data_IF_508791584846
#
_entry.id   IF_508791584846
#
_cell.length_a   1.000
_cell.length_b   1.000
_cell.length_c   1.000
_cell.angle_alpha   90.00
_cell.angle_beta   90.00
_cell.angle_gamma   90.00
#
_symmetry.space_group_name_H-M   'P 1'
#
loop_
_entity.id
_entity.type
_entity.pdbx_description
1 polymer ?
#
# COMPACT_ATOMS: atom_id res chain seq x y z
N UNK A 1 40.40 -24.57 -16.12
CA UNK A 1 39.56 -23.82 -17.24
C UNK A 1 38.79 -24.40 -16.48
N UNK A 2 37.78 -25.74 -16.44
CA UNK A 2 36.36 -26.42 -15.87
C UNK A 2 35.95 -26.28 -14.77
N UNK A 3 37.13 -25.57 -13.20
CA UNK A 3 36.75 -24.76 -12.02
C UNK A 3 36.27 -23.23 -11.94
N UNK A 4 36.47 -22.17 -13.00
CA UNK A 4 36.00 -21.23 -13.27
C UNK A 4 35.10 -21.65 -13.47
N UNK A 5 34.50 -22.32 -14.80
CA UNK A 5 32.45 -22.53 -15.18
C UNK A 5 31.74 -23.24 -14.11
N UNK A 6 32.50 -24.13 -13.44
CA UNK A 6 31.90 -24.45 -11.85
C UNK A 6 31.40 -23.55 -10.91
N UNK A 7 32.45 -22.77 -11.13
CA UNK A 7 31.90 -21.35 -9.62
C UNK A 7 31.07 -20.68 -10.34
N UNK A 8 31.44 -20.11 -11.74
CA UNK A 8 30.25 -19.10 -12.46
C UNK A 8 28.89 -19.89 -12.18
N UNK A 9 28.51 -21.49 -12.73
CA UNK A 9 27.07 -22.10 -12.54
C UNK A 9 27.09 -22.21 -10.97
N UNK A 10 27.34 -22.44 -9.96
CA UNK A 10 27.07 -22.83 -8.82
C UNK A 10 26.78 -21.33 -8.79
N UNK A 11 27.16 -20.01 -8.62
CA UNK A 11 26.58 -18.67 -8.38
C UNK A 11 25.56 -18.50 -8.87
N UNK A 12 25.02 -19.18 -10.06
CA UNK A 12 23.81 -18.71 -11.04
C UNK A 12 22.84 -20.14 -10.25
N UNK A 13 23.05 -21.04 -9.75
CA UNK A 13 22.13 -22.24 -9.15
C UNK A 13 21.90 -21.93 -7.32
N UNK A 14 22.18 -20.93 -6.92
CA UNK A 14 21.61 -20.06 -5.88
C UNK A 14 20.94 -19.35 -5.87
N UNK A 15 20.51 -18.46 -7.30
CA UNK A 15 18.99 -18.41 -7.00
C UNK A 15 17.82 -18.95 -6.71
N UNK A 16 17.52 -18.13 -5.19
CA UNK A 16 16.38 -18.77 -4.41
C UNK A 16 14.99 -18.14 -5.31
N UNK A 17 14.25 -19.50 -5.95
CA UNK A 17 13.33 -19.26 -6.65
C UNK A 17 12.08 -19.38 -5.42
N UNK A 18 11.91 -18.37 -5.08
CA UNK A 18 11.33 -17.32 -4.01
C UNK A 18 9.71 -18.17 -4.42
N UNK A 19 9.27 -19.07 -3.42
CA UNK A 19 8.15 -19.91 -3.88
C UNK A 19 7.20 -18.54 -3.55
N UNK A 20 6.32 -18.64 -4.67
CA UNK A 20 5.17 -17.72 -5.57
C UNK A 20 4.32 -18.16 -4.14
N UNK A 21 3.50 -18.41 -3.23
CA UNK A 21 2.30 -18.30 -2.76
C UNK A 21 1.62 -17.92 -3.48
N UNK A 22 0.89 -18.93 -4.25
CA UNK A 22 -0.33 -18.42 -5.04
C UNK A 22 -1.30 -18.30 -4.00
N UNK A 23 -2.37 -17.52 -4.28
CA UNK A 23 -4.35 -17.46 -3.52
C UNK A 23 -5.04 -17.78 -4.65
N UNK A 24 -6.36 -18.44 -4.75
CA UNK A 24 -7.42 -18.25 -5.19
C UNK A 24 -8.22 -17.51 -5.01
N UNK A 25 -8.49 -16.37 -5.84
CA UNK A 25 -9.39 -15.28 -5.72
C UNK A 25 -10.93 -15.86 -5.93
N UNK A 26 -11.91 -15.36 -4.98
CA UNK A 26 -13.24 -15.32 -5.42
C UNK A 26 -13.79 -14.21 -4.91
N UNK A 27 -14.94 -13.61 -5.22
CA UNK A 27 -15.52 -12.28 -5.22
C UNK A 27 -16.54 -11.86 -5.40
N UNK A 28 -17.59 -11.58 -4.61
CA UNK A 28 -18.99 -11.04 -4.49
C UNK A 28 -19.70 -9.56 -4.75
N UNK A 29 -20.11 -9.29 -5.39
CA UNK A 29 -20.74 -7.78 -5.46
C UNK A 29 -22.26 -8.24 -4.29
N UNK A 30 -22.01 -7.14 -3.09
CA UNK A 30 -23.52 -7.15 -2.10
C UNK A 30 -23.74 -8.80 -1.65
N UNK A 31 -22.56 -9.72 -1.63
CA UNK A 31 -22.85 -10.96 -1.15
C UNK A 31 -23.40 -11.37 -0.34
N UNK A 32 -24.64 -12.29 -0.50
CA UNK A 32 -25.95 -12.71 -0.01
C UNK A 32 -26.77 -11.75 0.39
N UNK A 33 -26.65 -10.23 0.04
CA UNK A 33 -28.02 -9.35 -0.22
C UNK A 33 -29.54 -9.79 -0.88
N UNK A 34 -29.40 -10.48 -2.04
CA UNK A 34 -30.59 -10.60 -2.95
C UNK A 34 -31.51 -9.51 -3.17
N UNK A 35 -32.90 -9.57 -3.28
CA UNK A 35 -33.57 -8.69 -3.24
C UNK A 35 -33.12 -7.37 -2.48
N UNK A 36 -32.88 -7.83 -1.51
CA UNK A 36 -32.55 -6.14 -0.30
C UNK A 36 -32.22 -5.21 -0.92
N UNK A 37 -31.14 -5.50 -1.91
CA UNK A 37 -29.97 -4.48 -2.61
C UNK A 37 -30.19 -4.01 -4.06
N UNK A 38 -31.16 -4.48 -4.50
CA UNK A 38 -32.06 -4.34 -6.05
C UNK A 38 -32.16 -2.81 -6.05
N UNK A 39 -32.71 -2.08 -5.11
CA UNK A 39 -33.32 -0.60 -5.41
C UNK A 39 -32.07 0.23 -4.94
N UNK A 40 -31.03 -0.49 -4.58
CA UNK A 40 -30.37 0.65 -3.74
C UNK A 40 -28.93 0.93 -4.47
N UNK A 41 -28.39 2.43 -4.40
CA UNK A 41 -26.99 2.39 -4.82
C UNK A 41 -26.20 1.81 -4.11
N UNK A 42 -25.28 0.60 -3.66
CA UNK A 42 -24.48 0.32 -2.80
C UNK A 42 -23.62 -0.70 -3.54
N UNK A 43 -22.47 -0.40 -3.21
CA UNK A 43 -21.16 -1.09 -3.56
C UNK A 43 -20.72 -1.37 -2.51
N UNK A 44 -20.88 -2.63 -2.03
CA UNK A 44 -19.76 -3.63 -1.25
C UNK A 44 -19.37 -4.74 -1.56
N UNK A 45 -17.82 -4.92 -1.78
CA UNK A 45 -17.45 -6.28 -2.78
C UNK A 45 -17.34 -6.96 -1.36
N UNK A 46 -17.14 -8.48 -1.62
CA UNK A 46 -16.36 -9.04 -0.68
C UNK A 46 -15.52 -9.72 -1.61
N UNK A 47 -14.24 -10.10 -1.14
CA UNK A 47 -13.18 -10.62 -2.18
C UNK A 47 -12.14 -11.41 -0.72
N UNK A 48 -12.28 -13.00 -1.31
CA UNK A 48 -12.12 -13.74 -1.02
C UNK A 48 -10.39 -14.81 -0.97
N UNK A 49 -9.71 -14.68 -0.41
CA UNK A 49 -8.19 -15.24 -1.14
C UNK A 49 -7.82 -16.66 -0.09
N UNK A 50 -7.97 -17.54 -0.93
CA UNK A 50 -8.23 -19.07 -0.15
C UNK A 50 -6.31 -19.40 -0.46
N UNK A 51 -5.83 -19.77 1.07
CA UNK A 51 -4.55 -19.82 1.24
C UNK A 51 -4.77 -21.24 1.23
N UNK A 52 -3.27 -21.76 1.32
CA UNK A 52 -2.96 -23.64 1.73
C UNK A 52 -4.26 -23.48 2.99
N UNK A 53 -3.47 -23.14 3.97
CA UNK A 53 -3.54 -23.21 5.61
C UNK A 53 -4.58 -21.83 6.06
N UNK A 54 -4.91 -20.95 5.30
CA UNK A 54 -5.67 -19.58 5.99
C UNK A 54 -6.62 -19.16 4.93
N UNK A 55 -7.16 -17.96 5.32
CA UNK A 55 -8.24 -17.15 4.20
C UNK A 55 -7.83 -15.90 5.07
N UNK A 56 -8.01 -14.94 3.69
CA UNK A 56 -8.13 -13.68 3.31
C UNK A 56 -8.92 -13.03 3.13
N UNK A 57 -9.87 -12.31 3.97
CA UNK A 57 -11.23 -12.05 3.50
C UNK A 57 -11.18 -10.02 3.30
N UNK A 58 -11.17 -9.67 2.49
CA UNK A 58 -11.41 -8.30 2.07
C UNK A 58 -13.03 -8.02 1.99
N UNK A 59 -13.22 -6.67 2.65
CA UNK A 59 -14.60 -6.37 2.33
C UNK A 59 -14.09 -4.76 1.89
N UNK A 60 -14.73 -4.33 0.61
CA UNK A 60 -14.96 -2.73 0.16
C UNK A 60 -15.80 -2.57 0.00
N UNK A 61 -16.21 -1.40 0.77
CA UNK A 61 -17.64 -0.71 1.39
C UNK A 61 -17.64 1.00 0.57
N UNK A 62 -18.35 1.19 0.16
CA UNK A 62 -18.77 2.29 -0.31
C UNK A 62 -19.94 3.27 -0.13
N UNK A 63 -20.82 2.88 1.33
CA UNK A 63 -21.98 3.44 2.06
C UNK A 63 -21.67 3.83 2.96
N UNK A 64 -20.95 5.32 2.96
CA UNK A 64 -20.18 6.51 3.70
C UNK A 64 -19.09 6.73 3.50
N UNK A 65 -18.33 6.93 4.39
CA UNK A 65 -16.68 6.70 3.55
C UNK A 65 -16.47 5.45 3.46
N UNK A 66 -15.57 5.72 2.44
CA UNK A 66 -14.82 4.49 1.52
C UNK A 66 -14.07 3.64 2.49
N UNK A 67 -13.98 2.45 2.36
CA UNK A 67 -13.16 1.55 3.43
C UNK A 67 -12.69 0.14 2.94
N UNK A 68 -12.11 -0.38 3.57
CA UNK A 68 -11.73 -1.51 3.20
C UNK A 68 -11.58 -2.39 4.70
N UNK A 69 -11.79 -3.37 4.76
CA UNK A 69 -11.90 -4.06 6.19
C UNK A 69 -10.66 -5.75 5.55
N UNK A 70 -9.91 -6.43 6.51
CA UNK A 70 -8.89 -7.31 6.26
C UNK A 70 -9.40 -8.43 7.39
N UNK A 71 -9.64 -9.05 7.11
CA UNK A 71 -9.53 -10.05 8.30
C UNK A 71 -9.13 -12.02 7.54
N UNK A 72 -7.80 -12.42 8.41
CA UNK A 72 -7.17 -13.42 8.49
C UNK A 72 -8.23 -14.58 9.62
N UNK A 73 -8.41 -15.64 8.51
CA UNK A 73 -9.29 -16.82 9.41
C UNK A 73 -8.72 -18.54 9.20
N UNK A 74 -8.83 -19.21 9.60
CA UNK A 74 -8.44 -20.50 9.43
C UNK A 74 -10.12 -20.81 7.52
N UNK A 75 -9.28 -21.73 7.34
CA UNK A 75 -9.92 -22.18 5.91
C UNK A 75 -11.27 -22.41 5.93
N UNK A 76 -11.99 -22.79 7.18
CA UNK A 76 -13.54 -23.27 7.64
C UNK A 76 -14.26 -21.96 7.85
N UNK A 77 -13.93 -20.85 8.44
CA UNK A 77 -14.65 -19.33 8.30
C UNK A 77 -15.13 -19.00 7.54
N UNK A 78 -16.22 -18.31 7.52
CA UNK A 78 -17.13 -17.58 6.60
C UNK A 78 -17.67 -16.39 7.00
N UNK A 79 -17.90 -15.18 6.04
CA UNK A 79 -18.20 -13.97 6.29
C UNK A 79 -19.71 -14.01 6.17
N UNK A 80 -20.79 -13.50 7.67
CA UNK A 80 -22.34 -13.43 7.26
C UNK A 80 -22.54 -11.70 7.29
N UNK A 81 -23.11 -11.35 6.67
CA UNK A 81 -23.80 -9.63 6.96
C UNK A 81 -25.30 -9.74 6.66
N UNK A 82 -25.24 -9.50 7.98
CA UNK A 82 -27.27 -8.93 8.07
C UNK A 82 -27.42 -7.53 7.35
N UNK A 83 -27.76 -8.01 6.40
CA UNK A 83 -28.12 -6.73 5.23
C UNK A 83 -29.14 -5.83 5.81
N UNK A 84 -30.27 -6.02 6.38
CA UNK A 84 -30.91 -4.75 7.46
C UNK A 84 -30.34 -4.37 8.49
N UNK A 85 -29.51 -4.99 9.32
CA UNK A 85 -28.91 -4.37 10.37
C UNK A 85 -27.86 -3.54 9.52
N UNK A 86 -27.24 -4.16 8.94
CA UNK A 86 -25.85 -3.19 7.84
C UNK A 86 -26.22 -1.84 7.31
N UNK A 87 -27.55 -1.82 6.88
CA UNK A 87 -28.19 -0.59 6.06
C UNK A 87 -28.37 0.68 7.03
N UNK A 88 -28.60 0.25 8.65
CA UNK A 88 -28.94 1.30 9.43
C UNK A 88 -27.45 1.28 9.91
N UNK A 89 -26.44 0.62 9.67
CA UNK A 89 -25.20 0.91 10.06
C UNK A 89 -24.49 0.50 12.07
N UNK A 90 -25.84 -0.74 11.74
CA UNK A 90 -25.60 -1.52 13.37
C UNK A 90 -24.82 -2.08 13.47
N UNK A 91 -23.81 -2.43 14.78
CA UNK A 91 -22.91 -2.64 15.59
C UNK A 91 -22.81 -4.71 15.24
N UNK A 92 -21.97 -5.01 15.06
CA UNK A 92 -22.23 -6.50 14.85
C UNK A 92 -23.42 -7.31 13.48
N UNK A 93 -23.51 -6.25 12.70
CA UNK A 93 -24.16 -6.82 11.59
C UNK A 93 -23.35 -7.74 10.74
N UNK A 94 -21.88 -7.74 10.66
CA UNK A 94 -20.50 -7.95 9.96
C UNK A 94 -19.96 -8.62 11.15
N UNK A 95 -20.08 -10.80 11.07
CA UNK A 95 -20.14 -11.35 11.68
C UNK A 95 -19.08 -12.35 10.91
N UNK A 96 -18.10 -13.39 11.58
CA UNK A 96 -17.50 -14.69 11.21
C UNK A 96 -18.30 -15.54 11.54
N UNK A 97 -18.55 -16.55 11.15
CA UNK A 97 -18.71 -17.72 11.88
C UNK A 97 -17.53 -18.49 12.82
N UNK A 98 -16.52 -18.28 12.60
CA UNK A 98 -15.03 -18.24 13.51
C UNK A 98 -14.62 -17.00 14.04
N UNK A 99 -13.85 -16.63 15.14
CA UNK A 99 -13.39 -15.63 15.29
C UNK A 99 -12.28 -15.33 14.24
N UNK A 100 -12.21 -14.31 13.88
CA UNK A 100 -10.76 -14.21 13.17
C UNK A 100 -9.38 -13.80 13.91
N UNK A 101 -8.50 -14.64 13.42
CA UNK A 101 -7.06 -14.84 13.69
C UNK A 101 -6.21 -13.09 14.07
N UNK A 102 -6.88 -12.84 12.56
CA UNK A 102 -6.11 -10.98 12.70
C UNK A 102 -6.94 -10.09 12.06
N UNK A 103 -7.70 -8.70 11.86
CA UNK A 103 -8.59 -7.79 11.48
C UNK A 103 -7.75 -6.53 11.46
N UNK A 104 -8.29 -5.95 10.42
CA UNK A 104 -7.35 -4.72 10.05
C UNK A 104 -8.44 -3.98 9.38
N UNK A 105 -8.51 -2.40 9.32
CA UNK A 105 -9.29 -1.92 8.63
C UNK A 105 -8.67 -0.29 8.50
N UNK A 106 -8.69 0.22 7.47
CA UNK A 106 -8.56 1.44 6.75
C UNK A 106 -9.80 2.38 5.83
N UNK A 107 -10.03 3.35 6.35
CA UNK A 107 -11.08 4.05 5.97
C UNK A 107 -10.24 5.70 5.43
N UNK A 108 -11.04 5.57 4.00
CA UNK A 108 -10.50 7.49 3.61
C UNK A 108 -11.53 8.49 4.32
N UNK A 109 -10.74 8.91 5.21
CA UNK A 109 -11.21 9.37 6.20
C UNK A 109 -11.20 10.86 5.52
N UNK A 110 -10.63 11.78 5.28
CA UNK A 110 -10.48 13.00 5.34
C UNK A 110 -9.90 12.94 3.41
N UNK A 111 -10.09 14.62 2.23
CA UNK A 111 -9.29 15.10 1.55
C UNK A 111 -9.42 16.61 2.73
N UNK A 112 -7.98 17.29 2.66
CA UNK A 112 -7.67 18.25 3.53
C UNK A 112 -6.99 19.15 2.87
N UNK A 113 -7.70 20.16 2.45
CA UNK A 113 -7.22 21.07 1.38
C UNK A 113 -6.59 21.90 1.98
N UNK A 114 -5.22 22.42 2.08
CA UNK A 114 -4.42 23.64 3.49
C UNK A 114 -3.50 24.71 2.25
N UNK A 115 -3.53 26.31 2.78
CA UNK A 115 -2.74 26.94 1.93
C UNK A 115 -1.85 26.94 2.18
N UNK A 116 -0.55 26.79 1.47
CA UNK A 116 0.86 26.41 1.45
C UNK A 116 1.13 28.05 0.95
N UNK A 117 0.98 28.84 1.53
CA UNK A 117 1.20 30.52 2.17
C UNK A 117 3.20 30.24 1.23
N UNK A 118 3.89 29.82 2.43
CA UNK A 118 4.85 29.80 2.40
C UNK A 118 5.85 28.70 1.12
N UNK A 119 4.93 28.33 0.21
CA UNK A 119 5.32 26.64 -0.90
C UNK A 119 6.95 26.02 0.16
N UNK A 120 5.95 25.34 1.28
CA UNK A 120 6.93 24.23 2.16
C UNK A 120 6.60 23.16 1.60
N UNK A 121 5.60 22.86 1.27
CA UNK A 121 4.78 21.61 0.82
C UNK A 121 4.41 21.02 2.35
N UNK A 122 4.64 21.52 3.08
CA UNK A 122 4.41 21.25 4.79
C UNK A 122 3.14 21.33 5.51
N UNK A 123 1.78 20.88 5.72
CA UNK A 123 1.17 20.66 6.67
C UNK A 123 1.40 20.98 8.09
N UNK A 124 1.14 22.10 8.90
CA UNK A 124 0.71 22.58 10.19
C UNK A 124 -0.03 21.01 10.68
N UNK A 125 0.22 20.07 11.17
CA UNK A 125 -0.70 19.21 11.97
C UNK A 125 -1.12 19.49 13.28
N UNK A 126 -0.46 20.46 13.75
CA UNK A 126 -0.57 20.38 15.38
C UNK A 126 -1.40 22.01 15.56
N UNK A 127 -1.35 22.51 14.49
CA UNK A 127 -2.28 23.90 14.27
C UNK A 127 -2.84 24.31 13.24
N UNK A 128 -3.83 23.81 13.02
CA UNK A 128 -5.08 23.27 11.73
C UNK A 128 -5.57 24.63 11.36
N UNK A 129 -5.02 25.80 11.09
CA UNK A 129 -5.23 26.94 10.32
C UNK A 129 -5.30 27.14 9.33
N UNK A 130 -5.96 28.16 8.48
CA UNK A 130 -5.99 27.59 6.73
C UNK A 130 -6.89 26.30 5.52
N UNK A 131 -7.01 25.25 6.39
CA UNK A 131 -7.87 24.34 5.98
C UNK A 131 -9.16 24.17 5.33
N UNK A 132 -9.26 23.31 5.10
CA UNK A 132 -10.35 22.98 4.41
C UNK A 132 -10.82 21.56 4.21
N UNK A 133 -11.73 20.89 4.97
CA UNK A 133 -11.97 19.47 4.96
C UNK A 133 -12.99 18.96 4.67
N UNK A 134 -12.58 18.12 3.48
CA UNK A 134 -14.02 17.44 2.08
C UNK A 134 -13.84 15.76 3.38
N UNK A 135 -15.08 15.45 3.47
CA UNK A 135 -15.06 14.20 4.07
C UNK A 135 -16.04 13.06 2.89
N UNK A 136 -15.54 12.29 2.30
CA UNK A 136 -15.24 11.14 1.24
C UNK A 136 -16.61 10.68 1.31
N UNK A 137 -17.80 10.49 1.91
CA UNK A 137 -19.08 10.24 2.24
C UNK A 137 -20.15 10.87 1.71
N UNK A 138 -19.64 12.97 1.65
CA UNK A 138 -20.47 13.29 0.88
C UNK A 138 -20.01 13.51 -0.59
N UNK A 139 -19.54 12.61 -1.04
CA UNK A 139 -19.34 12.79 -2.61
C UNK A 139 -20.26 11.81 -2.87
N UNK A 140 -21.16 11.71 -4.16
CA UNK A 140 -21.89 10.92 -4.76
C UNK A 140 -21.04 10.33 -5.55
N UNK A 141 -20.85 8.47 -4.67
CA UNK A 141 -20.39 7.60 -5.56
C UNK A 141 -20.92 6.95 -6.27
N UNK A 142 -20.29 6.49 -7.30
CA UNK A 142 -20.87 5.33 -8.59
C UNK A 142 -19.90 4.46 -9.10
N UNK A 143 -20.40 2.97 -9.00
CA UNK A 143 -19.59 2.44 -9.72
C UNK A 143 -19.20 2.36 -10.96
N UNK A 144 -18.09 2.31 -11.53
CA UNK A 144 -17.48 3.03 -13.20
C UNK A 144 -17.57 1.27 -13.63
N UNK A 145 -16.28 0.34 -12.74
CA UNK A 145 -15.93 -0.46 -13.32
C UNK A 145 -16.12 -1.75 -12.00
N UNK A 146 -16.11 -3.00 -12.47
CA UNK A 146 -16.30 -4.27 -11.50
C UNK A 146 -15.35 -5.39 -12.49
N UNK A 147 -14.31 -5.62 -12.58
CA UNK A 147 -13.65 -7.10 -12.91
C UNK A 147 -13.38 -8.31 -11.96
N UNK A 148 -13.63 -9.43 -12.00
CA UNK A 148 -13.81 -10.21 -10.76
C UNK A 148 -13.45 -11.21 -11.59
N UNK A 149 -12.39 -11.49 -11.49
CA UNK A 149 -11.30 -13.04 -12.15
C UNK A 149 -10.60 -13.54 -11.29
N UNK A 150 -10.21 -14.86 -11.60
CA UNK A 150 -9.27 -15.59 -10.18
C UNK A 150 -7.93 -15.25 -10.14
N UNK A 151 -7.29 -14.27 -10.67
CA UNK A 151 -6.25 -13.77 -10.73
C UNK A 151 -5.73 -12.23 -10.16
N UNK A 152 -6.98 -11.27 -10.00
CA UNK A 152 -6.97 -10.09 -9.82
C UNK A 152 -8.07 -9.56 -9.86
N UNK A 153 -8.62 -8.93 -9.01
CA UNK A 153 -10.14 -8.23 -9.07
C UNK A 153 -9.99 -6.76 -8.87
N UNK A 154 -10.67 -6.14 -9.90
CA UNK A 154 -10.65 -4.16 -10.01
C UNK A 154 -11.80 -3.90 -9.37
N UNK A 155 -11.91 -2.91 -8.59
CA UNK A 155 -13.14 -2.13 -8.74
C UNK A 155 -12.76 -0.77 -8.77
N UNK A 156 -13.50 0.31 -9.60
CA UNK A 156 -13.04 1.16 -9.83
C UNK A 156 -14.37 1.88 -8.89
N UNK A 157 -14.65 3.31 -8.55
CA UNK A 157 -15.41 4.24 -8.05
C UNK A 157 -15.19 5.56 -8.32
N UNK A 158 -16.39 6.36 -8.82
CA UNK A 158 -16.07 7.66 -8.69
C UNK A 158 -16.90 8.31 -8.22
N UNK A 159 -16.51 9.44 -6.89
CA UNK A 159 -16.83 10.25 -6.22
C UNK A 159 -17.50 11.49 -7.09
N UNK A 160 -18.36 11.88 -7.85
CA UNK A 160 -18.78 12.82 -8.01
C UNK A 160 -19.36 13.82 -7.16
N UNK A 161 -18.98 15.21 -7.39
CA UNK A 161 -19.80 16.43 -6.66
C UNK A 161 -19.63 16.39 -5.32
N UNK A 162 -18.99 17.26 -4.65
CA UNK A 162 -19.35 17.37 -3.03
C UNK A 162 -20.42 17.76 -2.86
N UNK A 163 -20.99 17.47 -1.28
CA UNK A 163 -22.51 18.29 -0.77
C UNK A 163 -22.11 17.65 0.36
N UNK A 164 -21.69 18.69 1.41
CA UNK A 164 -21.88 18.65 2.94
C UNK A 164 -22.86 20.02 3.25
N UNK A 165 -24.03 19.60 3.55
CA UNK A 165 -24.82 20.46 3.71
C UNK A 165 -24.99 21.06 5.51
N UNK A 166 -24.71 20.15 6.31
CA UNK A 166 -23.80 20.55 7.36
C UNK A 166 -22.97 21.91 7.57
N UNK A 167 -22.13 21.79 6.93
CA UNK A 167 -21.19 22.48 6.68
C UNK A 167 -21.33 23.85 5.99
N UNK A 168 -22.21 23.25 4.94
CA UNK A 168 -22.76 24.41 3.67
C UNK A 168 -21.48 24.70 2.80
N UNK A 169 -20.34 23.32 2.68
CA UNK A 169 -19.76 23.49 1.32
C UNK A 169 -20.41 22.45 0.16
N UNK A 170 -20.31 23.03 -0.81
CA UNK A 170 -19.82 22.01 -2.41
C UNK A 170 -18.61 22.96 -2.82
N UNK A 171 -18.48 21.28 -3.98
CA UNK A 171 -17.32 21.47 -4.81
C UNK A 171 -17.44 20.69 -6.19
N UNK A 172 -17.08 21.17 -6.80
CA UNK A 172 -17.25 20.36 -8.05
C UNK A 172 -15.50 19.74 -8.24
N UNK A 173 -15.93 18.79 -9.08
CA UNK A 173 -14.30 17.64 -9.30
C UNK A 173 -14.76 16.42 -8.93
N UNK A 174 -13.49 15.18 -9.31
CA UNK A 174 -13.93 14.26 -9.03
C UNK A 174 -13.20 13.44 -8.54
N UNK A 175 -13.37 12.78 -7.30
CA UNK A 175 -12.35 11.75 -6.70
C UNK A 175 -12.65 9.88 -7.49
N UNK A 176 -11.72 9.85 -7.51
CA UNK A 176 -10.98 8.26 -8.38
C UNK A 176 -10.70 7.31 -7.22
N UNK A 177 -11.47 6.66 -7.05
CA UNK A 177 -10.70 5.09 -6.17
C UNK A 177 -10.78 3.82 -6.88
N UNK A 178 -9.82 3.33 -7.22
CA UNK A 178 -9.25 2.08 -8.17
C UNK A 178 -8.94 1.21 -7.00
N UNK A 179 -9.30 0.10 -6.39
CA UNK A 179 -8.83 -1.25 -5.54
C UNK A 179 -8.12 -2.43 -6.36
N UNK A 180 -7.54 -3.21 -6.25
CA UNK A 180 -6.89 -4.45 -6.65
C UNK A 180 -6.98 -5.06 -5.56
N UNK A 181 -7.42 -5.96 -5.78
CA UNK A 181 -6.64 -7.31 -5.08
C UNK A 181 -6.02 -8.58 -5.95
N UNK A 182 -4.95 -9.07 -5.40
CA UNK A 182 -4.01 -9.82 -6.08
C UNK A 182 -3.86 -11.05 -5.99
N UNK A 183 -3.62 -12.38 -6.77
CA UNK A 183 -3.13 -13.65 -6.19
C UNK A 183 -1.59 -14.21 -6.00
N UNK A 184 -1.56 -12.97 -6.24
CA UNK A 184 0.50 -13.68 -6.45
C UNK A 184 1.03 -12.34 -6.25
N UNK A 185 2.61 -12.73 -6.34
CA UNK A 185 3.72 -11.52 -6.22
C UNK A 185 4.01 -10.71 -7.76
N UNK A 186 3.53 -10.06 -7.45
CA UNK A 186 4.04 -9.05 -9.24
C UNK A 186 4.00 -7.79 -9.05
N UNK A 187 4.08 -6.79 -10.09
CA UNK A 187 4.50 -5.44 -10.04
C UNK A 187 3.21 -4.97 -10.44
N UNK A 188 2.08 -3.76 -10.31
CA UNK A 188 0.64 -3.24 -10.58
C UNK A 188 1.10 -3.00 -11.87
N UNK A 189 0.23 -2.80 -12.68
CA UNK A 189 0.46 -2.16 -13.70
C UNK A 189 0.03 -0.44 -14.11
N UNK A 190 -0.51 -0.07 -12.92
CA UNK A 190 -0.35 1.10 -12.50
C UNK A 190 0.71 2.15 -11.70
N UNK A 191 1.14 3.04 -12.43
CA UNK A 191 2.55 3.87 -11.91
C UNK A 191 1.84 3.95 -10.49
N UNK A 192 2.57 3.84 -9.34
CA UNK A 192 4.49 3.50 -9.48
C UNK A 192 4.52 2.26 -9.95
N UNK A 193 4.08 1.03 -10.12
CA UNK A 193 4.29 -0.02 -10.68
C UNK A 193 4.17 -0.49 -9.21
N UNK A 194 3.24 -0.52 -7.99
CA UNK A 194 4.17 -0.96 -6.36
C UNK A 194 3.73 -2.05 -6.76
N UNK A 195 4.94 -2.70 -5.75
CA UNK A 195 5.18 -4.48 -5.72
C UNK A 195 4.48 -4.88 -5.29
N UNK A 196 3.36 -5.76 -5.03
CA UNK A 196 2.33 -6.53 -4.63
C UNK A 196 2.30 -7.94 -4.32
N UNK A 197 1.79 -8.28 -3.49
CA UNK A 197 1.87 -10.05 -3.19
C UNK A 197 0.13 -10.72 -3.06
N UNK A 198 0.00 -11.60 -2.52
CA UNK A 198 -1.42 -12.46 -2.64
C UNK A 198 -2.06 -11.88 -1.83
N UNK A 199 -1.34 -11.03 -0.67
CA UNK A 199 -1.88 -11.35 0.42
C UNK A 199 -2.33 -9.55 0.56
N UNK A 200 -2.19 -8.47 -0.10
CA UNK A 200 -2.49 -7.48 -0.35
C UNK A 200 -3.40 -6.89 -1.22
N UNK A 201 -4.07 -5.34 -1.08
CA UNK A 201 -4.96 -5.20 -1.60
C UNK A 201 -4.20 -3.60 -2.24
N UNK A 202 -3.96 -3.39 -3.72
CA UNK A 202 -4.02 -1.88 -3.76
C UNK A 202 -5.22 -1.25 -3.82
N UNK A 203 -4.69 0.65 -3.38
CA UNK A 203 -5.79 1.12 -3.22
C UNK A 203 -4.76 2.38 -4.26
N UNK A 204 -5.59 2.92 -5.50
CA UNK A 204 -4.96 4.29 -6.22
C UNK A 204 -6.31 5.09 -5.96
N UNK A 205 -5.62 6.29 -5.36
CA UNK A 205 -6.48 7.74 -5.39
C UNK A 205 -6.25 8.78 -5.97
N UNK A 206 -7.18 9.43 -7.17
CA UNK A 206 -6.70 10.78 -8.26
C UNK A 206 -8.00 11.80 -7.87
N UNK A 207 -7.35 12.62 -6.93
CA UNK A 207 -7.60 14.25 -6.84
C UNK A 207 -7.92 14.79 -8.64
N UNK A 208 -9.24 15.18 -9.42
CA UNK A 208 -9.11 15.22 -10.27
C UNK A 208 -10.33 16.21 -10.50
N UNK A 209 -10.01 17.52 -10.80
CA UNK A 209 -10.65 18.76 -10.89
C UNK A 209 -11.38 19.37 -9.89
N UNK A 210 -10.74 18.98 -8.95
CA UNK A 210 -10.95 19.42 -7.29
C UNK A 210 -11.52 21.30 -7.26
N UNK A 211 -12.26 21.38 -6.84
CA UNK A 211 -12.56 23.07 -7.07
C UNK A 211 -11.75 22.90 -5.37
N UNK A 212 -10.56 24.21 -5.76
CA UNK A 212 -9.89 24.29 -4.32
C UNK A 212 -11.16 25.53 -3.84
N UNK A 213 -10.55 26.15 -2.45
CA UNK A 213 -11.60 27.12 -1.52
C UNK A 213 -10.37 28.52 -2.05
N UNK A 214 -11.88 29.68 -2.62
CA UNK A 214 -11.72 30.80 -3.06
C UNK A 214 -10.52 31.43 -2.34
N UNK A 215 -10.83 31.48 -1.11
CA UNK A 215 -9.55 32.14 -0.02
C UNK A 215 -7.90 31.84 0.24
N UNK A 216 -7.84 30.54 -0.77
CA UNK A 216 -6.59 29.92 -0.46
C UNK A 216 -5.81 30.72 -2.02
N UNK A 217 -4.71 31.03 -1.83
CA UNK A 217 -4.03 31.58 -2.86
C UNK A 217 -3.48 30.26 -3.83
N UNK A 218 -2.38 29.33 -2.65
CA UNK A 218 -1.77 28.10 -2.53
C UNK A 218 -2.27 26.92 -2.19
N UNK A 219 -3.49 26.19 -2.67
CA UNK A 219 -4.46 25.05 -2.49
C UNK A 219 -3.21 24.17 -2.80
N UNK A 220 -2.65 22.74 -1.65
CA UNK A 220 -2.29 21.80 -1.53
C UNK A 220 -3.47 20.75 -0.74
N UNK A 221 -3.18 19.60 -1.12
CA UNK A 221 -4.44 18.22 -0.89
C UNK A 221 -3.30 17.36 0.34
N UNK A 222 -4.02 17.20 1.28
CA UNK A 222 -3.41 15.74 1.96
C UNK A 222 -4.73 14.66 2.14
N UNK A 223 -4.20 13.48 2.24
CA UNK A 223 -5.11 12.55 2.45
C UNK A 223 -4.82 11.92 3.85
N UNK A 224 -5.85 12.27 4.59
CA UNK A 224 -6.30 10.95 5.62
C UNK A 224 -6.80 10.15 6.22
N UNK A 225 -5.56 8.80 6.06
CA UNK A 225 -6.89 7.61 6.57
C UNK A 225 -6.96 7.37 7.57
N UNK A 226 -7.65 6.90 7.72
CA UNK A 226 -8.59 6.56 9.55
C UNK A 226 -7.97 4.51 9.92
N UNK A 227 -6.75 4.19 10.29
CA UNK A 227 -6.90 2.77 10.60
C UNK A 227 -7.12 2.60 11.97
N UNK A 228 -7.83 1.08 11.47
CA UNK A 228 -8.28 0.03 13.11
C UNK A 228 -8.62 -1.10 13.04
N UNK A 229 -8.03 -1.64 14.25
CA UNK A 229 -7.54 -3.09 14.47
C UNK A 229 -6.91 -3.77 15.35
N UNK A 230 -6.58 -4.49 15.19
CA UNK A 230 -5.63 -5.62 16.10
C UNK A 230 -3.94 -4.76 15.97
N UNK A 231 -3.96 -4.59 17.53
CA UNK A 231 -2.27 -3.83 17.76
C UNK A 231 -2.78 -2.71 18.63
N UNK A 232 -1.49 -2.84 19.68
CA UNK A 232 -1.80 -2.08 20.82
C UNK A 232 -2.24 -0.48 20.54
N UNK A 233 -3.29 -0.23 20.83
CA UNK A 233 -3.78 1.27 21.00
C UNK A 233 -2.99 2.37 21.68
N UNK A 234 -2.14 2.28 22.15
CA UNK A 234 -1.33 3.08 23.08
C UNK A 234 0.09 3.38 22.74
N UNK A 235 0.08 2.35 21.20
CA UNK A 235 1.55 2.61 20.47
C UNK A 235 0.99 2.82 19.36
N UNK A 236 2.18 4.25 18.44
CA UNK A 236 1.86 4.46 17.63
C UNK A 236 2.54 3.75 16.34
N UNK A 237 1.53 3.25 15.28
CA UNK A 237 2.10 2.66 13.97
C UNK A 237 3.30 3.14 13.96
N UNK A 238 4.24 2.17 13.33
CA UNK A 238 5.62 2.01 12.86
C UNK A 238 6.20 2.87 11.68
N UNK A 239 6.42 4.10 10.64
CA UNK A 239 6.44 4.35 10.07
C UNK A 239 8.24 4.33 9.80
N UNK A 240 8.38 3.49 8.65
CA UNK A 240 9.80 3.07 8.40
C UNK A 240 10.21 3.10 7.23
N UNK A 241 10.70 4.59 6.81
CA UNK A 241 10.88 4.87 5.29
C UNK A 241 12.42 3.93 5.19
N UNK A 242 12.05 3.23 4.15
CA UNK A 242 13.34 2.01 3.64
C UNK A 242 14.05 2.68 2.18
N UNK A 243 14.77 2.83 2.14
CA UNK A 243 16.19 3.15 1.00
C UNK A 243 15.99 1.97 -0.29
N UNK A 244 15.24 2.19 -1.37
CA UNK A 244 15.87 0.79 -2.31
C UNK A 244 17.13 1.57 -3.24
N UNK A 245 17.83 0.75 -3.83
CA UNK A 245 18.95 1.12 -5.00
C UNK A 245 17.91 0.84 -5.97
N UNK A 246 16.78 0.22 -6.16
CA UNK A 246 16.34 -0.28 -7.84
C UNK A 246 14.98 0.80 -7.50
N UNK A 247 15.00 1.81 -8.69
CA UNK A 247 14.03 2.34 -9.46
C UNK A 247 13.56 2.01 -10.72
N UNK A 248 13.99 0.39 -11.17
CA UNK A 248 13.46 0.08 -12.69
C UNK A 248 12.17 0.08 -12.60
N UNK A 249 11.45 0.18 -11.99
CA UNK A 249 9.83 -0.05 -11.92
C UNK A 249 9.09 1.94 -12.18
N UNK A 250 10.11 2.21 -11.15
CA UNK A 250 9.79 3.94 -10.48
C UNK A 250 10.83 4.87 -10.73
N UNK A 251 11.34 5.33 -11.77
CA UNK A 251 12.63 5.57 -12.21
C UNK A 251 12.64 7.23 -11.45
N UNK A 252 13.73 7.57 -10.52
CA UNK A 252 13.82 8.01 -9.42
C UNK A 252 13.91 8.58 -8.18
N UNK A 253 13.07 7.04 -7.70
CA UNK A 253 12.70 6.94 -6.81
C UNK A 253 12.89 5.93 -5.77
N UNK A 254 13.87 6.30 -5.03
CA UNK A 254 15.07 5.30 -4.44
C UNK A 254 14.35 4.56 -2.91
N UNK A 255 12.90 5.02 -2.54
CA UNK A 255 12.75 4.95 -1.42
C UNK A 255 10.95 4.36 -1.36
N UNK A 256 10.49 3.48 -0.19
CA UNK A 256 9.20 3.06 0.02
C UNK A 256 9.40 3.13 1.60
N UNK A 257 7.96 4.12 1.39
CA UNK A 257 7.27 3.88 2.81
C UNK A 257 6.58 2.87 3.50
N UNK A 258 6.63 2.63 4.79
CA UNK A 258 6.19 1.08 5.21
C UNK A 258 5.52 1.83 6.26
N UNK A 259 4.19 1.37 6.83
CA UNK A 259 3.32 1.49 8.26
C UNK A 259 3.41 0.10 8.33
N UNK A 260 3.67 -0.04 9.67
CA UNK A 260 3.07 -1.38 10.31
C UNK A 260 2.34 -1.25 11.65
N UNK A 261 1.47 -2.51 11.76
CA UNK A 261 0.35 -1.85 13.06
C UNK A 261 1.68 -2.36 14.27
N UNK A 262 1.65 -2.13 15.53
CA UNK A 262 1.90 -2.38 16.47
C UNK A 262 1.90 -3.86 17.18
N UNK A 263 2.51 -4.38 18.31
CA UNK A 263 2.47 -5.81 18.33
C UNK A 263 1.23 -5.98 19.04
N UNK A 264 0.75 -7.22 18.99
CA UNK A 264 -0.59 -7.27 19.16
C UNK A 264 -1.05 -8.70 20.53
N UNK A 265 -1.63 -9.20 21.04
CA UNK A 265 -1.92 -10.47 21.62
C UNK A 265 -2.13 -11.76 20.71
N UNK A 266 -2.39 -11.36 19.47
CA UNK A 266 -2.35 -12.42 18.58
C UNK A 266 -1.25 -12.71 17.67
N UNK A 267 0.03 -11.66 17.80
CA UNK A 267 1.56 -11.79 17.49
C UNK A 267 2.50 -12.23 17.98
N UNK A 268 3.09 -12.98 17.53
CA UNK A 268 4.52 -13.83 17.90
C UNK A 268 5.45 -13.46 17.55
N UNK A 269 5.44 -12.58 16.46
CA UNK A 269 6.34 -11.84 15.41
C UNK A 269 5.81 -10.55 14.85
N UNK A 270 6.13 -9.49 15.55
CA UNK A 270 5.59 -8.40 14.78
C UNK A 270 6.25 -8.35 13.61
N UNK A 271 7.88 -8.82 13.29
CA UNK A 271 7.98 -8.33 11.95
C UNK A 271 7.73 -8.77 10.75
N UNK A 272 6.97 -9.85 11.50
CA UNK A 272 6.47 -11.02 9.95
C UNK A 272 4.77 -11.33 10.32
N UNK A 273 4.52 -10.60 11.30
CA UNK A 273 3.07 -10.88 11.50
C UNK A 273 2.14 -9.39 11.52
N UNK A 274 0.84 -8.80 10.95
CA UNK A 274 0.35 -7.87 11.32
C UNK A 274 0.01 -7.57 10.34
N UNK A 275 -0.71 -6.37 10.42
CA UNK A 275 -1.09 -5.60 8.57
C UNK A 275 0.12 -4.51 8.62
N UNK A 276 0.09 -4.19 7.45
CA UNK A 276 0.96 -3.27 6.98
C UNK A 276 0.33 -1.89 5.96
N UNK A 277 0.84 -1.27 5.62
CA UNK A 277 0.55 0.38 4.53
C UNK A 277 2.07 0.19 4.21
N UNK A 278 1.78 0.26 2.66
CA UNK A 278 3.53 0.20 2.17
C UNK A 278 3.27 1.40 0.74
N UNK A 279 3.86 2.31 0.33
CA UNK A 279 3.36 3.24 -1.15
C UNK A 279 5.06 3.78 -1.17
N UNK A 280 4.98 4.02 -2.62
CA UNK A 280 6.51 4.88 -2.77
C UNK A 280 6.00 6.75 -2.36
N UNK A 281 6.90 7.34 -2.24
CA UNK A 281 6.94 9.02 -2.07
C UNK A 281 6.40 9.57 -2.93
N UNK A 282 5.84 9.46 -3.97
CA UNK A 282 5.48 10.07 -5.25
C UNK A 282 3.93 10.12 -5.45
N UNK A 283 3.35 11.18 -5.84
CA UNK A 283 2.20 11.82 -6.67
C UNK A 283 2.66 12.37 -8.11
N UNK A 284 1.66 11.59 -9.08
CA UNK A 284 1.44 11.95 -10.38
C UNK A 284 0.55 13.27 -10.40
N UNK A 285 1.04 14.28 -11.19
CA UNK A 285 -0.11 15.59 -11.52
C UNK A 285 -0.71 15.59 -12.71
N UNK A 286 -0.29 14.44 -13.46
CA UNK A 286 -1.43 13.95 -14.90
C UNK A 286 -1.72 12.96 -15.19
N UNK A 287 -2.56 12.61 -15.71
CA UNK A 287 -3.10 11.24 -16.18
C UNK A 287 -2.02 10.18 -16.49
N UNK A 288 -1.23 10.78 -17.29
CA UNK A 288 -0.11 9.86 -18.02
C UNK A 288 0.52 9.60 -17.43
N UNK A 289 1.14 9.96 -15.53
CA UNK A 289 1.64 9.26 -14.91
C UNK A 289 3.32 9.56 -15.16
N UNK A 290 3.54 10.25 -16.46
CA UNK A 290 5.38 10.61 -16.60
C UNK A 290 6.20 11.03 -15.76
N UNK A 291 7.27 10.23 -14.87
CA UNK A 291 8.28 11.06 -14.41
C UNK A 291 8.55 12.11 -14.05
N UNK A 292 8.23 12.89 -15.15
CA UNK A 292 8.77 14.31 -15.19
C UNK A 292 7.32 15.19 -14.68
N UNK A 293 6.52 14.46 -14.70
CA UNK A 293 5.03 15.04 -14.14
C UNK A 293 4.41 14.25 -12.84
N UNK A 294 6.00 14.22 -12.25
CA UNK A 294 5.68 13.44 -10.79
C UNK A 294 5.58 14.91 -9.91
N UNK A 295 5.55 14.34 -8.56
CA UNK A 295 5.66 15.43 -7.18
C UNK A 295 5.76 14.06 -6.08
N UNK A 296 6.54 14.95 -4.94
CA UNK A 296 7.11 14.67 -3.82
C UNK A 296 5.71 14.17 -3.17
N UNK A 297 5.24 13.03 -2.13
CA UNK A 297 4.89 13.16 -0.70
C UNK A 297 5.33 13.30 0.59
N UNK A 298 4.32 14.08 1.55
CA UNK A 298 5.42 13.91 2.75
C UNK A 298 4.00 13.08 3.77
N UNK A 299 4.92 12.08 4.29
CA UNK A 299 4.24 11.52 5.70
C UNK A 299 4.23 12.19 7.08
N UNK A 300 3.38 11.83 8.15
CA UNK A 300 3.28 12.43 9.15
C UNK A 300 3.26 11.30 9.87
N UNK A 301 3.79 11.77 11.50
CA UNK A 301 3.26 11.08 12.47
C UNK A 301 2.01 10.25 12.64
N UNK A 302 1.73 9.50 12.57
CA UNK A 302 0.49 8.78 13.54
C UNK A 302 -0.21 9.07 14.38
N UNK A 303 -1.80 9.74 14.25
CA UNK A 303 -2.05 10.51 14.98
C UNK A 303 -3.26 9.67 15.86
N UNK A 304 -3.37 9.34 17.65
CA UNK A 304 -3.86 8.79 18.06
C UNK A 304 -5.17 9.70 17.81
N UNK A 305 -6.63 8.76 17.94
CA UNK A 305 -7.81 8.86 18.24
C UNK A 305 -8.28 9.07 19.69
N UNK A 306 -9.00 9.96 20.17
CA UNK A 306 -9.67 9.80 21.45
C UNK A 306 -10.94 9.23 21.56
N UNK A 307 -11.54 9.67 20.74
CA UNK A 307 -12.90 8.39 20.50
C UNK A 307 -13.12 7.71 19.29
N UNK A 308 -12.52 6.35 19.55
CA UNK A 308 -12.40 5.61 18.55
C UNK A 308 -13.93 4.93 18.39
N UNK A 309 -15.05 4.45 19.00
CA UNK A 309 -16.28 4.35 18.23
C UNK A 309 -16.81 5.58 17.37
N UNK A 310 -16.62 6.96 18.06
CA UNK A 310 -17.22 7.39 17.33
C UNK A 310 -16.85 8.07 15.76
N UNK A 311 -15.33 7.64 15.48
CA UNK A 311 -14.66 7.71 14.66
C UNK A 311 -14.97 6.31 13.45
N UNK A 312 -15.29 5.77 13.53
CA UNK A 312 -15.84 4.47 12.67
C UNK A 312 -17.52 4.73 12.13
N UNK A 313 -18.34 5.23 13.58
CA UNK A 313 -19.35 5.00 13.26
C UNK A 313 -20.51 5.11 12.29
N UNK A 314 -20.11 5.83 11.22
CA UNK A 314 -20.59 5.57 9.58
C UNK A 314 -19.95 5.00 8.88
N UNK A 315 -19.12 4.10 8.85
CA UNK A 315 -18.68 3.40 8.16
C UNK A 315 -18.93 1.49 8.30
N UNK A 316 -18.42 0.58 7.11
CA UNK A 316 -18.56 -0.47 7.37
C UNK A 316 -17.68 -1.24 8.89
N UNK A 317 -16.74 -0.58 9.15
CA UNK A 317 -16.11 -0.96 10.29
C UNK A 317 -16.41 -0.82 11.54
N UNK A 318 -17.51 -0.16 11.87
CA UNK A 318 -18.27 -0.09 13.06
C UNK A 318 -19.23 -1.18 12.74
N UNK A 319 -19.68 -1.71 11.43
CA UNK A 319 -20.95 -2.89 11.47
C UNK A 319 -19.96 -4.26 11.67
N UNK A 320 -18.55 -4.08 11.88
CA UNK A 320 -18.28 -5.32 12.30
C UNK A 320 -17.65 -5.10 13.67
N UNK A 321 -16.56 -3.84 14.31
CA UNK A 321 -16.17 -4.12 15.23
C UNK A 321 -17.18 -3.33 16.75
N UNK A 322 -18.27 -2.69 16.13
CA UNK A 322 -18.91 -2.26 16.94
C UNK A 322 -18.09 -0.76 18.31
N UNK A 323 -18.61 -1.04 19.51
CA UNK A 323 -17.74 -0.22 20.63
C UNK A 323 -16.75 -1.60 20.96
N UNK A 324 -16.38 -2.64 20.64
CA UNK A 324 -15.01 -3.23 20.82
C UNK A 324 -13.63 -2.42 20.24
N UNK A 325 -14.13 -1.31 19.50
CA UNK A 325 -12.83 -0.60 19.08
C UNK A 325 -12.16 0.68 19.88
N UNK A 326 -12.97 0.10 20.94
CA UNK A 326 -12.64 1.17 22.12
C UNK A 326 -11.00 0.50 22.88
N UNK A 327 -10.93 -0.93 22.77
CA UNK A 327 -9.89 -1.64 23.24
C UNK A 327 -8.97 -1.77 21.80
N UNK A 328 -8.71 -1.00 20.51
CA UNK A 328 -8.15 -1.73 19.37
C UNK A 328 -7.41 -0.52 19.43
N UNK A 329 -6.39 -0.60 18.51
CA UNK A 329 -5.46 0.36 17.67
C UNK A 329 -7.00 1.03 16.70
N UNK A 330 -6.51 2.50 16.87
CA UNK A 330 -7.67 3.36 16.39
C UNK A 330 -6.75 4.66 15.94
N UNK A 331 -5.80 4.83 14.97
CA UNK A 331 -4.98 6.16 14.23
C UNK A 331 -5.31 6.67 13.06
N UNK A 332 -5.13 8.00 13.04
CA UNK A 332 -5.23 8.68 12.12
C UNK A 332 -3.73 8.72 10.92
N UNK A 333 -3.05 8.41 9.51
CA UNK A 333 -2.06 8.11 9.04
C UNK A 333 -2.29 9.53 8.01
N UNK A 334 -1.67 10.61 8.05
CA UNK A 334 -1.65 11.79 7.32
C UNK A 334 -0.47 11.87 5.82
N UNK A 335 -0.56 12.14 5.09
CA UNK A 335 0.01 12.34 3.82
C UNK A 335 -0.44 13.10 2.59
N UNK A 336 0.42 14.20 2.46
CA UNK A 336 0.59 15.63 1.88
C UNK A 336 0.29 15.33 0.43
N UNK A 337 0.32 15.94 -0.54
CA UNK A 337 0.68 15.83 -2.14
C UNK A 337 1.44 16.79 -2.16
N UNK A 338 2.85 16.82 -2.63
CA UNK A 338 3.12 17.99 -3.52
C UNK A 338 4.69 18.38 -2.76
N UNK A 339 5.32 19.20 -3.22
CA UNK A 339 6.88 19.59 -3.32
C UNK A 339 7.29 20.83 -3.45
N UNK A 340 8.08 21.40 -3.09
CA UNK A 340 8.10 22.62 -3.08
C UNK A 340 8.42 23.28 -4.61
N UNK A 341 7.97 24.25 -5.27
CA UNK A 341 8.13 24.56 -6.61
C UNK A 341 7.79 24.15 -7.55
N UNK A 342 6.58 23.13 -7.05
CA UNK A 342 5.75 22.81 -7.91
C UNK A 342 4.07 23.18 -8.61
N UNK A 343 4.07 24.47 -7.86
CA UNK A 343 3.17 24.94 -8.69
C UNK A 343 1.97 24.89 -7.93
N UNK A 344 1.84 23.89 -6.81
CA UNK A 344 0.21 23.48 -6.42
C UNK A 344 -0.29 22.64 -6.90
N UNK A 345 -1.57 22.41 -6.17
CA UNK A 345 -2.43 21.26 -6.94
C UNK A 345 -2.96 22.55 -8.16
N UNK A 346 -3.14 24.29 -8.45
CA UNK A 346 -4.15 24.44 -9.28
C UNK A 346 -2.87 24.47 -10.37
N UNK A 347 -2.03 24.10 -11.19
CA UNK A 347 -0.82 23.83 -11.73
C UNK A 347 -1.90 23.08 -13.23
N UNK A 348 -2.21 22.26 -12.24
CA UNK A 348 -3.12 20.46 -13.30
C UNK A 348 -4.05 20.24 -13.07
N UNK A 349 -4.75 20.80 -11.87
CA UNK A 349 -5.78 20.20 -11.40
C UNK A 349 -5.59 18.43 -10.80
N UNK A 350 -4.63 17.96 -10.66
CA UNK A 350 -4.71 16.50 -10.94
C UNK A 350 -3.16 15.91 -9.57
N UNK A 351 -3.77 14.83 -9.09
CA UNK A 351 -2.89 14.58 -8.33
C UNK A 351 -3.04 13.27 -7.67
N UNK A 352 -2.15 12.22 -7.45
CA UNK A 352 -2.38 10.80 -6.94
C UNK A 352 -1.91 10.32 -6.24
N UNK A 353 -2.41 9.38 -5.71
CA UNK A 353 -1.89 8.66 -4.37
C UNK A 353 -1.92 7.08 -4.31
N UNK A 354 -0.89 6.30 -4.59
CA UNK A 354 -0.97 4.67 -4.61
C UNK A 354 -0.73 3.71 -3.68
N UNK A 355 -1.11 3.42 -3.06
CA UNK A 355 -0.36 2.43 -1.85
C UNK A 355 -1.44 0.84 -1.55
N UNK A 356 -0.26 -0.06 -0.63
CA UNK A 356 -0.91 -1.04 -0.52
C UNK A 356 -1.56 -1.18 1.01
N UNK A 357 -2.74 -2.35 0.94
CA UNK A 357 -2.85 -2.65 2.34
C UNK A 357 -2.65 -4.48 2.08
N UNK A 358 -2.08 -4.65 3.17
CA UNK A 358 -1.44 -6.22 3.29
C UNK A 358 -1.65 -6.68 4.91
N UNK A 359 -1.33 -8.22 4.88
CA UNK A 359 -1.04 -8.93 6.38
C UNK A 359 0.26 -9.50 5.83
N UNK A 360 1.29 -9.56 7.07
CA UNK A 360 2.09 -10.30 6.79
C UNK A 360 3.49 -9.27 6.58
N UNK A 361 4.13 -9.89 5.79
CA UNK A 361 5.96 -9.15 5.15
C UNK A 361 5.09 -8.19 4.22
N UNK A 362 5.28 -6.82 3.97
CA UNK A 362 5.50 -6.56 2.85
C UNK A 362 6.64 -6.79 1.95
N UNK A 363 5.80 -6.97 0.72
CA UNK A 363 7.35 -7.32 -0.54
C UNK A 363 8.22 -6.46 -0.24
N UNK A 364 9.70 -6.45 -0.42
CA UNK A 364 10.99 -5.74 -0.35
C UNK A 364 11.23 -5.76 -1.89
N UNK A 365 11.79 -4.63 -2.29
CA UNK A 365 11.95 -5.16 -4.37
C UNK A 365 13.51 -5.58 -4.52
N UNK A 366 13.42 -6.23 -5.36
CA UNK A 366 14.73 -6.90 -5.42
C UNK A 366 14.78 -6.98 -6.95
N UNK A 367 16.31 -6.52 -7.39
CA UNK A 367 16.87 -6.32 -9.05
C UNK A 367 16.11 -7.15 -9.57
N UNK A 368 15.72 -7.25 -10.65
CA UNK A 368 15.46 -8.07 -11.83
C UNK A 368 17.31 -8.73 -12.69
N UNK A 369 16.37 -10.19 -12.85
CA UNK A 369 17.62 -10.49 -13.53
C UNK A 369 18.46 -9.88 -14.59
N UNK A 370 17.63 -9.42 -14.94
CA UNK A 370 18.15 -8.75 -16.36
C UNK A 370 19.28 -7.49 -15.69
N UNK A 371 18.87 -6.78 -14.88
CA UNK A 371 20.32 -5.86 -13.89
C UNK A 371 21.11 -6.28 -13.55
N UNK A 372 20.42 -7.91 -12.28
CA UNK A 372 21.51 -8.81 -12.14
C UNK A 372 22.88 -9.22 -12.71
N UNK A 373 22.05 -9.80 -14.14
CA UNK A 373 23.60 -10.11 -15.27
C UNK A 373 24.33 -8.96 -15.83
N UNK A 374 23.50 -7.46 -15.86
CA UNK A 374 24.49 -6.70 -16.40
C UNK A 374 25.28 -6.21 -14.97
N UNK A 375 25.03 -6.33 -13.91
CA UNK A 375 26.24 -5.96 -12.67
C UNK A 375 27.24 -6.78 -12.93
N UNK A 376 26.49 -8.52 -12.77
CA UNK A 376 27.38 -9.21 -13.01
C UNK A 376 28.61 -9.62 -13.99
N UNK A 377 28.09 -9.18 -15.49
CA UNK A 377 29.18 -8.71 -16.40
C UNK A 377 29.58 -7.38 -16.34
N UNK A 378 29.28 -6.87 -16.23
CA UNK A 378 30.53 -5.50 -16.16
C UNK A 378 30.89 -4.93 -14.86
N UNK A 379 30.60 -5.83 -13.68
CA UNK A 379 31.74 -5.82 -12.73
C UNK A 379 32.82 -7.05 -12.09
N UNK A 380 32.08 -8.10 -12.63
CA UNK A 380 32.16 -9.42 -12.19
C UNK A 380 33.45 -9.94 -14.03
N UNK A 381 33.40 -9.98 -14.34
CA UNK A 381 34.03 -10.00 -15.58
C UNK A 381 35.87 -8.94 -15.67
N UNK A 382 35.69 -7.58 -15.36
CA UNK A 382 37.16 -7.43 -14.95
C UNK A 382 37.49 -7.91 -13.84
N UNK A 383 36.67 -7.96 -12.53
CA UNK A 383 37.20 -8.73 -11.49
C UNK A 383 38.06 -9.97 -11.30
N UNK A 384 37.72 -10.90 -12.47
CA UNK A 384 38.38 -12.28 -12.71
C UNK A 384 39.10 -12.44 -13.74
N UNK A 385 39.07 -10.94 -14.33
CA UNK A 385 40.57 -10.85 -15.32
C UNK A 385 41.91 -10.42 -14.17
N UNK A 386 41.58 -9.21 -13.36
CA UNK A 386 42.29 -8.65 -12.78
C UNK A 386 42.59 -9.85 -11.40
N UNK A 387 41.97 -11.06 -10.75
CA UNK A 387 42.38 -12.13 -10.03
C UNK A 387 42.67 -12.92 -11.14
N UNK A 388 42.94 -13.11 -12.18
CA UNK A 388 43.77 -14.26 -12.83
C UNK A 388 45.22 -13.80 -12.86
N UNK A 389 45.08 -12.43 -13.17
CA UNK A 389 46.91 -12.02 -13.48
C UNK A 389 47.24 -11.48 -12.56
N UNK A 390 46.36 -11.42 -11.11
CA UNK A 390 46.83 -11.25 -10.18
C UNK A 390 47.93 -12.48 -9.43
N UNK A 391 47.48 -13.75 -9.71
CA UNK A 391 47.55 -15.17 -9.32
C UNK A 391 48.74 -15.50 -10.39
N UNK A 392 48.52 -15.19 -11.48
CA UNK A 392 49.45 -15.76 -12.74
C UNK A 392 50.84 -14.90 -11.91
N UNK A 393 50.71 -13.64 -11.62
CA UNK A 393 51.85 -12.66 -11.36
C UNK A 393 52.47 -13.05 -10.01
N UNK A 394 51.21 -13.53 -9.26
CA UNK A 394 52.20 -14.34 -7.95
C UNK A 394 52.53 -15.87 -7.88
N UNK A 395 51.96 -16.44 -9.10
CA UNK A 395 52.58 -17.41 -9.11
C UNK A 395 54.00 -17.59 -9.92
N UNK A 396 54.11 -16.60 -10.80
CA UNK A 396 55.79 -16.58 -11.67
C UNK A 396 56.73 -15.79 -10.64
N UNK A 397 56.34 -15.41 -9.81
CA UNK A 397 57.33 -14.60 -8.71
C UNK A 397 57.16 -15.68 -7.30
N UNK A 398 57.32 -17.46 -7.38
CA UNK A 398 57.41 -17.85 -6.53
C UNK A 398 58.46 -18.50 -7.03
N UNK A 399 59.54 -18.27 -6.11
CA UNK A 399 60.80 -18.91 -6.31
C UNK A 399 60.75 -20.51 -7.07
N UNK A 400 61.46 -20.96 -8.21
CA UNK A 400 61.99 -22.46 -8.07
C UNK A 400 62.47 -22.91 -7.27
N UNK A 401 62.27 -23.46 -6.45
CA UNK A 401 63.24 -24.47 -5.16
C UNK A 401 64.07 -25.14 -6.60
N UNK A 402 65.13 -24.77 -7.07
CA UNK A 402 66.11 -25.13 -7.63
C UNK A 402 66.83 -26.08 -6.79
N UNK A 403 66.99 -27.84 -7.21
CA UNK A 403 66.80 -28.85 -6.52
C UNK A 403 68.43 -28.64 -7.06
N UNK A 404 69.29 -27.83 -7.36
CA UNK A 404 70.79 -28.31 -6.85
C UNK A 404 71.28 -28.76 -5.95
N UNK A 405 71.23 -30.16 -6.30
CA UNK A 405 72.35 -31.36 -5.47
C UNK A 405 73.70 -31.03 -6.01
N UNK A 406 74.61 -30.70 -4.75
CA UNK A 406 76.24 -30.51 -4.83
C UNK A 406 76.62 -32.04 -4.78
N UNK A 407 76.61 -32.54 -5.63
CA UNK A 407 77.68 -33.97 -5.47
C UNK A 407 79.25 -33.26 -5.34
N UNK A 408 79.88 -33.82 -4.06
CA UNK A 408 81.33 -33.73 -3.92
C UNK A 408 82.22 -34.04 -4.28
N UNK A 409 83.07 -32.79 -4.98
CA UNK A 409 84.36 -33.33 -4.91
C UNK A 409 85.46 -32.36 -3.89
#
# INVERSE_FOLDING_TARGET
MNNVFVLLFLFITLIEIGCSTQRTLRSWLNYDCDTKCKDKNLTTVYLRADGPNDTLHYLWDFDGNPSVFLALTLPSASLNISWEDFFIKKKNSIKFTEEPIYTFGVIFNKIIEFNDKNDTAIMNITNIVDTNVLHPMFFQWDRKALIQNTEFVTLNMEGNYYNDSIMNISRYGTVKLSLIGFCSLDHSEVMPHMLHTENSTQIDIILQNIETNKTFTNSRFAIELLVAGEGNPDIPMFINPKKSLDDEHTPGIFEVVEVRTPPYKSMDNYQTEGAYLQWRPVSYTTISRDTTNSTETMQYSPLKVSNHTSAIMNTMLYCYYGDKIDNLLTQRIIVSLGTKGDGFYKRTYYSTWTFLIGYGTPPDEQFSYLVIMIISIGLGLPLIILLVIGLYLCISKLPKRNSETYLSQ
#
